data_IF_899860296216
#
_entry.id   IF_899860296216
#
_cell.length_a   1.000
_cell.length_b   1.000
_cell.length_c   1.000
_cell.angle_alpha   90.00
_cell.angle_beta   90.00
_cell.angle_gamma   90.00
#
_symmetry.space_group_name_H-M   'P 1'
#
loop_
_entity.id
_entity.type
_entity.pdbx_description
1 polymer ?
#
# COMPACT_ATOMS: atom_id res chain seq x y z
N UNK A 1 -3.62 -11.37 -4.08
CA UNK A 1 -3.17 -10.27 -5.11
C UNK A 1 -4.21 -10.53 -6.18
N UNK A 2 -4.93 -8.92 -6.57
CA UNK A 2 -5.49 -8.72 -8.04
C UNK A 2 -4.43 -8.13 -8.69
N UNK A 3 -4.71 -8.53 -10.00
CA UNK A 3 -4.07 -7.16 -11.08
C UNK A 3 -5.08 -7.13 -12.02
N UNK A 4 -5.01 -5.32 -12.56
CA UNK A 4 -5.80 -4.84 -13.45
C UNK A 4 -4.93 -4.59 -14.31
N UNK A 5 -5.07 -5.24 -15.65
CA UNK A 5 -4.28 -4.43 -16.86
C UNK A 5 -4.95 -4.33 -17.76
N UNK A 6 -4.66 -3.42 -18.51
CA UNK A 6 -5.34 -2.52 -19.72
C UNK A 6 -4.75 -1.12 -20.04
N UNK A 7 -5.33 -0.57 -21.53
CA UNK A 7 -4.84 0.57 -21.97
C UNK A 7 -4.68 2.17 -21.07
N UNK A 8 -3.70 2.73 -21.41
CA UNK A 8 -3.61 4.52 -20.10
C UNK A 8 -5.15 4.99 -20.66
N UNK A 9 -5.54 5.65 -19.57
CA UNK A 9 -6.74 5.98 -19.50
C UNK A 9 -7.93 4.76 -19.55
N UNK A 10 -8.02 3.90 -19.65
CA UNK A 10 -9.11 2.78 -19.26
C UNK A 10 -9.97 2.84 -18.49
N UNK A 11 -9.59 4.05 -17.14
CA UNK A 11 -10.62 3.82 -16.02
C UNK A 11 -10.18 3.12 -14.79
N UNK A 12 -8.64 2.35 -15.22
CA UNK A 12 -8.35 1.45 -14.11
C UNK A 12 -8.33 2.18 -12.50
N UNK A 13 -7.43 3.11 -12.32
CA UNK A 13 -7.71 4.19 -11.02
C UNK A 13 -8.83 4.09 -10.78
N UNK A 14 -9.64 5.05 -11.63
CA UNK A 14 -10.81 5.26 -11.22
C UNK A 14 -11.80 3.92 -10.48
N UNK A 15 -11.71 2.92 -11.38
CA UNK A 15 -12.41 1.39 -10.77
C UNK A 15 -11.37 1.30 -9.12
N UNK A 16 -10.41 1.12 -9.25
CA UNK A 16 -9.46 0.76 -7.82
C UNK A 16 -9.86 1.38 -6.74
N UNK A 17 -9.80 2.99 -7.57
CA UNK A 17 -10.38 4.20 -5.80
C UNK A 17 -12.03 3.98 -5.89
N UNK A 18 -12.95 3.44 -6.69
CA UNK A 18 -14.07 3.38 -6.44
C UNK A 18 -14.32 2.00 -5.61
N UNK A 19 -13.97 1.29 -5.65
CA UNK A 19 -13.49 -0.21 -4.88
C UNK A 19 -12.54 -0.05 -3.58
N UNK A 20 -11.75 0.65 -3.36
CA UNK A 20 -11.48 1.33 -2.03
C UNK A 20 -12.68 1.93 -1.07
N UNK A 21 -13.10 2.77 -1.64
CA UNK A 21 -13.80 3.59 -1.08
C UNK A 21 -14.94 2.55 -0.67
N UNK A 22 -15.79 1.68 -1.29
CA UNK A 22 -16.83 0.92 -0.73
C UNK A 22 -16.43 0.17 -0.15
N UNK A 23 -15.08 -0.55 0.02
CA UNK A 23 -13.87 -1.47 0.89
C UNK A 23 -14.41 -0.46 2.29
N UNK A 24 -13.91 0.75 2.68
CA UNK A 24 -13.65 1.36 3.49
C UNK A 24 -15.28 1.88 4.17
N UNK A 25 -16.00 1.74 3.50
CA UNK A 25 -17.34 2.01 4.23
C UNK A 25 -17.89 1.02 4.38
N UNK A 26 -18.01 -0.17 3.66
CA UNK A 26 -18.21 -1.49 4.17
C UNK A 26 -17.61 -1.89 5.82
N UNK A 27 -16.39 -1.61 5.84
CA UNK A 27 -14.96 -1.60 7.19
C UNK A 27 -15.93 -0.77 8.44
N UNK A 28 -15.99 0.91 7.78
CA UNK A 28 -16.52 1.75 8.67
C UNK A 28 -17.98 1.70 9.61
N UNK A 29 -19.12 1.17 8.62
CA UNK A 29 -20.79 0.29 8.81
C UNK A 29 -20.03 -0.60 9.50
N UNK A 30 -19.45 -1.81 9.37
CA UNK A 30 -19.33 -3.06 10.48
C UNK A 30 -18.38 -2.49 11.69
N UNK A 31 -17.60 -1.53 11.80
CA UNK A 31 -17.11 -1.10 12.87
C UNK A 31 -18.01 -0.51 13.97
N UNK A 32 -18.95 0.18 13.27
CA UNK A 32 -19.97 0.98 13.95
C UNK A 32 -21.02 0.37 14.42
N UNK A 33 -21.52 -0.70 13.82
CA UNK A 33 -22.60 -2.15 14.49
C UNK A 33 -21.81 -2.83 15.96
N UNK A 34 -20.22 -2.85 15.48
CA UNK A 34 -19.93 -3.65 16.26
C UNK A 34 -19.90 -2.90 17.84
N UNK A 35 -20.10 -1.48 17.62
CA UNK A 35 -19.83 -0.46 18.75
C UNK A 35 -18.55 0.46 19.13
N UNK A 36 -17.79 -0.15 17.50
CA UNK A 36 -16.28 0.16 17.79
C UNK A 36 -15.89 1.70 17.30
N UNK A 37 -15.22 2.62 17.72
CA UNK A 37 -15.04 3.93 16.97
C UNK A 37 -14.12 3.56 14.95
N UNK A 38 -14.78 4.43 14.10
CA UNK A 38 -14.05 4.05 13.23
C UNK A 38 -12.94 4.60 12.84
N UNK A 39 -11.60 3.60 13.57
CA UNK A 39 -10.36 4.23 13.68
C UNK A 39 -9.42 3.59 12.62
N UNK A 40 -9.73 2.42 11.98
CA UNK A 40 -9.31 1.39 10.53
C UNK A 40 -8.88 2.36 9.24
N UNK A 41 -8.13 2.39 9.28
CA UNK A 41 -7.23 2.86 7.50
C UNK A 41 -7.39 1.75 7.13
N UNK A 42 -8.62 0.92 5.98
CA UNK A 42 -8.65 -0.58 5.45
C UNK A 42 -7.83 -0.39 4.09
N UNK A 43 -7.38 0.52 3.68
CA UNK A 43 -6.75 0.55 2.68
C UNK A 43 -5.46 1.95 2.06
N UNK A 44 -4.22 1.21 1.44
CA UNK A 44 -3.43 2.46 1.53
C UNK A 44 -3.57 2.03 -0.31
N UNK A 45 -3.05 3.68 -0.72
CA UNK A 45 -2.63 3.84 -1.98
C UNK A 45 -1.62 4.41 -2.70
N UNK A 46 -0.62 3.55 -3.53
CA UNK A 46 0.20 4.11 -3.72
C UNK A 46 0.59 4.16 -5.28
N UNK A 47 1.00 5.11 -5.76
CA UNK A 47 1.32 5.41 -7.23
C UNK A 47 2.78 5.24 -7.38
N UNK A 48 3.49 4.27 -8.07
CA UNK A 48 5.00 3.77 -8.50
C UNK A 48 5.89 4.82 -9.09
N UNK A 49 4.64 5.79 -10.00
CA UNK A 49 5.25 6.62 -10.66
C UNK A 49 6.27 7.60 -9.84
N UNK A 50 5.43 8.34 -8.78
CA UNK A 50 5.43 8.98 -7.67
C UNK A 50 6.55 8.86 -7.25
N UNK A 51 7.27 8.39 -7.12
CA UNK A 51 8.46 7.81 -6.81
C UNK A 51 9.63 8.36 -6.97
N UNK A 52 9.41 9.05 -7.80
CA UNK A 52 10.90 9.99 -8.76
C UNK A 52 11.57 10.55 -8.14
N UNK A 53 11.21 10.90 -6.06
CA UNK A 53 12.18 11.29 -5.24
C UNK A 53 12.79 10.53 -4.12
N UNK A 54 12.69 8.78 -4.26
CA UNK A 54 12.80 8.04 -4.04
C UNK A 54 12.15 7.98 -2.67
N UNK A 55 11.40 7.49 -2.97
CA UNK A 55 9.89 7.58 -1.40
C UNK A 55 9.75 5.91 -2.14
N UNK A 56 10.59 4.61 -1.61
CA UNK A 56 9.51 3.10 -1.41
C UNK A 56 8.53 3.28 -1.33
N UNK A 57 7.73 2.18 -2.12
CA UNK A 57 6.69 1.36 -1.38
C UNK A 57 6.45 1.59 -0.10
N UNK A 58 7.26 1.22 0.39
CA UNK A 58 6.99 1.17 1.80
C UNK A 58 7.08 2.42 2.40
N UNK A 59 7.82 3.31 1.94
CA UNK A 59 7.53 5.17 2.40
C UNK A 59 6.08 5.33 2.58
N UNK A 60 5.40 5.03 1.01
CA UNK A 60 4.59 5.37 0.62
C UNK A 60 3.19 5.12 1.57
N UNK A 61 3.37 3.49 1.91
CA UNK A 61 2.36 2.95 2.88
C UNK A 61 2.62 3.89 4.17
N UNK A 62 3.58 4.21 4.69
CA UNK A 62 3.98 4.42 5.90
C UNK A 62 2.97 6.22 5.77
N UNK A 63 4.00 6.62 4.89
CA UNK A 63 2.84 7.82 4.88
C UNK A 63 1.84 7.95 4.60
N UNK A 64 0.83 7.05 4.25
CA UNK A 64 -0.42 6.98 4.20
C UNK A 64 -0.96 6.44 5.73
N UNK A 65 -0.44 5.63 6.22
CA UNK A 65 -0.64 5.37 7.66
C UNK A 65 -0.38 6.59 8.90
N UNK A 66 0.57 7.48 7.99
CA UNK A 66 1.29 8.11 9.26
C UNK A 66 1.96 7.86 10.57
N UNK A 67 3.06 6.87 9.63
CA UNK A 67 3.80 6.19 10.79
C UNK A 67 4.79 7.38 10.92
N UNK A 68 5.21 7.37 12.10
CA UNK A 68 6.47 8.20 12.18
C UNK A 68 7.53 7.47 11.44
N UNK A 69 8.33 8.77 10.69
CA UNK A 69 10.16 8.08 9.80
C UNK A 69 10.59 7.23 11.02
N UNK A 70 11.27 6.28 10.58
CA UNK A 70 11.89 5.14 11.23
C UNK A 70 13.25 6.08 11.99
N UNK A 71 13.56 5.70 13.02
CA UNK A 71 14.64 6.56 13.98
C UNK A 71 16.04 6.02 13.50
N UNK A 72 16.33 5.01 12.67
CA UNK A 72 17.49 4.85 12.65
C UNK A 72 17.28 4.76 10.54
N UNK A 73 18.30 4.16 9.74
CA UNK A 73 18.43 3.87 8.94
C UNK A 73 17.95 1.97 8.39
N UNK A 74 16.72 1.67 8.77
CA UNK A 74 16.49 0.16 8.59
C UNK A 74 17.01 -0.19 7.14
N UNK A 75 16.66 -1.39 7.36
CA UNK A 75 17.00 -2.52 6.01
C UNK A 75 15.59 -1.92 5.81
N UNK A 76 15.08 -2.54 4.04
CA UNK A 76 14.22 -2.56 3.70
C UNK A 76 13.18 -3.54 4.23
N UNK A 77 13.84 -4.90 4.43
CA UNK A 77 12.88 -5.83 5.55
C UNK A 77 12.47 -5.43 6.67
N UNK A 78 13.76 -4.67 7.40
CA UNK A 78 12.85 -4.21 8.81
C UNK A 78 11.88 -3.02 8.60
N UNK A 79 11.68 -2.33 7.75
CA UNK A 79 11.18 -1.05 7.54
C UNK A 79 10.08 -2.13 7.21
N UNK A 80 9.55 -3.05 6.42
CA UNK A 80 8.50 -3.63 6.10
C UNK A 80 8.00 -4.59 6.84
N UNK A 81 8.73 -5.25 8.01
CA UNK A 81 8.38 -6.02 9.42
C UNK A 81 7.75 -5.23 10.12
N UNK A 82 8.71 -3.93 10.36
CA UNK A 82 7.84 -2.55 11.15
C UNK A 82 6.37 -2.27 10.81
N UNK A 83 6.30 -1.99 9.08
CA UNK A 83 4.95 -1.85 8.83
C UNK A 83 3.88 -2.62 9.08
N UNK A 84 4.43 -3.99 8.35
CA UNK A 84 3.19 -5.41 8.98
C UNK A 84 2.87 -5.16 10.47
N UNK A 85 3.74 -5.11 11.07
CA UNK A 85 3.21 -5.13 12.59
C UNK A 85 2.33 -3.71 12.88
N UNK A 86 2.79 -2.19 12.74
CA UNK A 86 2.12 -1.04 12.91
C UNK A 86 0.59 -1.56 12.29
N UNK A 87 0.66 -1.37 11.03
CA UNK A 87 -0.60 -1.45 10.15
C UNK A 87 -1.58 -2.27 10.24
N UNK A 88 -1.57 -3.37 10.90
CA UNK A 88 -2.30 -4.09 11.40
C UNK A 88 -3.54 -3.82 12.48
N UNK A 89 -2.71 -3.27 13.47
CA UNK A 89 -3.58 -2.60 14.47
C UNK A 89 -4.55 -1.71 14.40
N UNK A 90 -3.76 -0.51 13.09
CA UNK A 90 -4.66 0.03 12.43
C UNK A 90 -6.02 -0.20 11.21
N UNK A 91 -5.82 -1.61 11.14
CA UNK A 91 -6.73 -2.05 10.50
C UNK A 91 -7.42 -2.16 8.82
N UNK A 92 -5.20 -1.56 8.31
CA UNK A 92 -4.94 -1.88 7.06
C UNK A 92 -4.77 -3.35 6.58
N UNK A 93 -5.73 -3.31 5.45
CA UNK A 93 -5.84 -4.89 5.19
C UNK A 93 -5.64 -4.93 3.37
N UNK A 94 -5.82 -4.00 2.94
CA UNK A 94 -5.50 -3.53 1.24
C UNK A 94 -4.44 -2.55 0.89
N UNK A 95 -3.95 -2.95 0.16
CA UNK A 95 -3.31 -1.94 -0.65
C UNK A 95 -3.13 -1.88 -2.13
N UNK A 96 -3.49 -0.88 -2.42
CA UNK A 96 -3.69 -0.40 -3.67
C UNK A 96 -2.41 0.18 -4.33
N UNK A 97 -1.62 -0.79 -5.45
CA UNK A 97 -0.67 -0.18 -6.39
C UNK A 97 -0.87 -0.01 -7.68
N UNK A 98 -0.46 1.37 -8.09
CA UNK A 98 -1.38 1.51 -9.12
C UNK A 98 0.23 2.07 -9.78
N UNK A 99 0.22 2.28 -11.28
CA UNK A 99 1.23 2.24 -12.44
C UNK A 99 2.50 1.13 -12.16
N UNK A 100 1.87 0.30 -11.67
CA UNK A 100 3.64 -1.01 -11.60
C UNK A 100 3.91 -1.08 -12.72
N UNK A 101 3.79 -0.69 -13.93
CA UNK A 101 4.20 -1.25 -14.89
C UNK A 101 5.22 0.01 -15.10
N UNK A 102 5.22 1.27 -15.01
CA UNK A 102 6.66 2.24 -14.33
C UNK A 102 7.67 1.72 -13.34
N UNK A 103 7.27 1.11 -12.74
CA UNK A 103 8.88 0.06 -12.17
C UNK A 103 9.79 -0.61 -13.07
N UNK A 104 9.14 -1.02 -14.31
CA UNK A 104 9.68 -2.05 -14.92
C UNK A 104 10.92 -0.92 -16.23
N UNK A 105 10.54 0.46 -15.99
CA UNK A 105 11.88 1.51 -16.40
C UNK A 105 13.27 1.50 -15.33
N UNK A 106 12.41 1.48 -14.07
CA UNK A 106 13.73 1.57 -13.05
C UNK A 106 14.60 0.30 -13.61
N UNK A 107 15.22 0.24 -14.62
CA UNK A 107 16.37 -1.22 -14.74
C UNK A 107 17.37 -1.42 -13.83
N UNK A 108 17.79 -2.42 -13.36
CA UNK A 108 18.69 -3.28 -12.30
C UNK A 108 18.07 -3.53 -11.09
N UNK A 109 18.90 -2.88 -9.96
CA UNK A 109 19.08 -3.27 -8.92
C UNK A 109 17.34 -3.01 -8.09
N UNK A 110 17.07 -1.68 -8.35
CA UNK A 110 15.54 -1.30 -7.77
C UNK A 110 14.46 -1.74 -8.31
N UNK A 111 14.52 -2.23 -10.00
CA UNK A 111 13.18 -2.82 -9.91
C UNK A 111 12.83 -4.18 -9.15
N UNK A 112 14.06 -4.89 -8.95
CA UNK A 112 14.28 -5.85 -8.04
C UNK A 112 13.77 -5.91 -6.59
N UNK A 113 14.61 -4.34 -5.92
CA UNK A 113 14.06 -3.93 -4.65
C UNK A 113 12.13 -4.02 -4.27
N UNK A 114 12.24 -3.40 -5.24
CA UNK A 114 10.17 -3.19 -5.26
C UNK A 114 9.31 -4.48 -5.52
N UNK A 115 10.18 -5.35 -6.69
CA UNK A 115 9.63 -6.88 -6.90
C UNK A 115 9.42 -7.37 -5.13
N UNK A 116 10.78 -7.44 -4.55
CA UNK A 116 11.03 -7.94 -3.71
C UNK A 116 10.13 -7.01 -1.88
N UNK A 117 9.28 -5.77 -1.99
CA UNK A 117 8.88 -5.15 -0.90
C UNK A 117 7.71 -5.68 -1.43
N UNK A 118 7.03 -5.48 -2.62
CA UNK A 118 5.65 -5.87 -2.87
C UNK A 118 5.52 -7.05 -2.48
N UNK A 119 6.54 -8.62 -2.99
CA UNK A 119 6.17 -9.91 -2.36
C UNK A 119 6.10 -9.45 -0.88
N UNK A 120 7.38 -9.26 0.06
CA UNK A 120 7.23 -9.38 1.38
C UNK A 120 5.94 -8.39 1.88
N UNK A 121 5.58 -7.43 1.06
CA UNK A 121 3.78 -6.51 1.86
C UNK A 121 3.00 -7.90 1.37
N UNK A 122 2.56 -8.71 0.56
CA UNK A 122 1.97 -9.47 0.30
C UNK A 122 1.87 -11.12 0.72
N UNK A 123 3.06 -10.87 1.28
CA UNK A 123 3.91 -12.35 2.30
C UNK A 123 3.57 -12.48 3.94
N UNK A 124 3.64 -10.72 3.42
CA UNK A 124 4.10 -10.41 5.50
C UNK A 124 2.62 -9.87 6.22
N UNK A 125 1.64 -9.25 4.53
CA UNK A 125 0.12 -8.85 5.57
C UNK A 125 -0.55 -10.51 5.66
N UNK A 126 -0.92 -10.79 6.74
CA UNK A 126 -2.00 -11.99 6.71
C UNK A 126 -3.22 -11.70 5.75
#
# INVERSE_FOLDING_TARGET
>A
MVVIDGPAHFGKTTLVLDAARAQAHATWDHDREQGRRPLSIPWAYVNATSGGEGRSVAGAIAGFCHLPPPSSRPTLAQYLHQLAHTSKPMGLHTVFLDDVHALRSFGGKEARSIADSIKALVTGLP
#
